data_IF_902672454877
#
_entry.id   IF_902672454877
#
_cell.length_a   1.000
_cell.length_b   1.000
_cell.length_c   1.000
_cell.angle_alpha   90.00
_cell.angle_beta   90.00
_cell.angle_gamma   90.00
#
_symmetry.space_group_name_H-M   'P 1'
#
loop_
_entity.id
_entity.type
_entity.pdbx_description
1 polymer ?
#
# COMPACT_ATOMS: atom_id res chain seq x y z
N UNK A 1 -18.77 -4.52 -16.02
CA UNK A 1 -17.32 -5.53 -15.13
C UNK A 1 -17.66 -6.34 -13.94
N UNK A 2 -16.95 -7.45 -14.48
CA UNK A 2 -17.00 -8.23 -13.38
C UNK A 2 -15.62 -8.84 -12.50
N UNK A 3 -15.87 -8.17 -11.59
CA UNK A 3 -14.71 -8.03 -10.53
C UNK A 3 -14.33 -9.50 -9.89
N UNK A 4 -14.89 -10.80 -10.66
CA UNK A 4 -14.56 -12.10 -10.20
C UNK A 4 -13.26 -12.51 -10.10
N UNK A 5 -12.54 -13.24 -9.61
CA UNK A 5 -11.30 -13.82 -10.66
C UNK A 5 -11.50 -14.71 -11.56
N UNK A 6 -10.43 -14.65 -12.50
CA UNK A 6 -10.49 -15.91 -13.39
C UNK A 6 -10.27 -16.99 -12.93
N UNK A 7 -10.22 -18.23 -13.41
CA UNK A 7 -9.99 -19.49 -12.96
C UNK A 7 -8.49 -19.42 -12.39
N UNK A 8 -7.81 -18.94 -13.96
CA UNK A 8 -6.35 -18.66 -13.89
C UNK A 8 -5.37 -17.55 -12.66
N UNK A 9 -6.25 -16.76 -12.25
CA UNK A 9 -6.47 -15.83 -11.04
C UNK A 9 -6.21 -16.30 -10.10
N UNK A 10 -7.20 -17.67 -9.99
CA UNK A 10 -7.53 -18.00 -8.87
C UNK A 10 -6.61 -19.43 -8.29
N UNK A 11 -6.00 -19.56 -9.10
CA UNK A 11 -5.01 -20.47 -9.23
C UNK A 11 -3.41 -19.69 -8.51
N UNK A 12 -3.32 -18.46 -9.42
CA UNK A 12 -1.97 -17.64 -8.67
C UNK A 12 -2.13 -17.57 -7.31
N UNK A 13 -3.51 -16.98 -7.32
CA UNK A 13 -3.60 -16.73 -5.72
C UNK A 13 -3.50 -17.98 -4.68
N UNK A 14 -3.74 -19.33 -4.84
CA UNK A 14 -3.79 -20.28 -4.25
C UNK A 14 -2.26 -20.62 -4.48
N UNK A 15 -1.67 -20.39 -5.48
CA UNK A 15 0.04 -20.67 -5.44
C UNK A 15 0.49 -20.10 -4.94
N UNK A 16 0.53 -18.30 -4.50
CA UNK A 16 1.10 -17.53 -3.89
C UNK A 16 1.01 -17.37 -2.57
N UNK A 17 -0.39 -17.72 -1.82
CA UNK A 17 -1.10 -18.24 -0.49
C UNK A 17 -0.35 -19.61 -0.05
N UNK A 18 0.11 -20.56 -1.21
CA UNK A 18 0.73 -21.96 -0.18
C UNK A 18 2.54 -21.24 0.05
N UNK A 19 3.41 -20.54 -0.73
CA UNK A 19 4.52 -19.95 -0.36
C UNK A 19 4.06 -19.05 0.48
N UNK A 20 3.40 -18.31 1.09
CA UNK A 20 3.23 -17.54 2.07
C UNK A 20 2.75 -17.88 3.48
N UNK A 21 2.45 -18.92 3.21
CA UNK A 21 1.52 -19.75 4.33
C UNK A 21 2.90 -20.14 5.58
N UNK A 22 4.09 -20.16 5.55
CA UNK A 22 5.17 -20.43 6.12
C UNK A 22 5.31 -19.13 7.11
N UNK A 23 4.44 -17.65 6.44
CA UNK A 23 4.76 -16.38 6.76
C UNK A 23 3.48 -15.98 7.32
N UNK A 24 2.82 -16.98 7.85
CA UNK A 24 0.95 -16.58 8.68
C UNK A 24 1.09 -15.89 9.77
N UNK A 25 2.29 -16.34 10.71
CA UNK A 25 2.70 -15.21 12.16
C UNK A 25 3.90 -14.84 12.03
N UNK A 26 4.04 -14.11 13.12
CA UNK A 26 5.30 -13.85 13.72
C UNK A 26 5.68 -14.74 14.38
N UNK A 27 7.60 -15.42 14.81
CA UNK A 27 8.02 -15.71 15.72
C UNK A 27 7.56 -15.19 16.65
N UNK A 28 7.67 -16.90 17.26
CA UNK A 28 7.31 -16.43 19.22
C UNK A 28 8.09 -15.53 19.70
N UNK A 29 8.06 -14.66 20.51
CA UNK A 29 8.78 -13.98 21.64
C UNK A 29 9.18 -12.99 20.65
N UNK A 30 9.52 -12.52 19.67
CA UNK A 30 9.66 -11.54 18.58
C UNK A 30 9.58 -10.50 19.26
N UNK A 31 10.19 -8.97 19.36
CA UNK A 31 10.06 -7.59 19.86
C UNK A 31 10.56 -6.68 18.52
N UNK A 32 11.15 -7.19 17.59
CA UNK A 32 11.23 -6.38 16.18
C UNK A 32 10.18 -5.69 15.92
N UNK A 33 10.65 -4.00 15.52
CA UNK A 33 9.57 -3.13 15.08
C UNK A 33 9.15 -3.89 13.72
N UNK A 34 9.69 -4.62 13.06
CA UNK A 34 9.03 -5.00 11.78
C UNK A 34 9.85 -6.02 11.68
N UNK A 35 9.22 -7.59 10.83
CA UNK A 35 10.09 -8.47 10.84
C UNK A 35 10.48 -8.36 9.28
N UNK A 36 11.53 -9.11 8.72
CA UNK A 36 12.68 -8.89 7.92
C UNK A 36 11.71 -10.31 7.02
N UNK A 37 11.07 -9.38 5.40
CA UNK A 37 10.40 -10.45 4.70
C UNK A 37 11.28 -10.58 3.30
N UNK A 38 12.31 -10.75 3.39
CA UNK A 38 13.17 -10.68 2.16
C UNK A 38 13.40 -12.27 1.57
N UNK A 39 13.35 -13.43 2.77
CA UNK A 39 13.20 -14.42 2.75
C UNK A 39 12.01 -15.04 1.49
N UNK A 40 10.92 -14.27 1.87
CA UNK A 40 9.71 -14.69 1.27
C UNK A 40 9.64 -14.01 -0.03
N UNK A 41 10.08 -12.91 -0.04
CA UNK A 41 10.49 -11.78 -1.45
C UNK A 41 11.20 -12.59 -2.31
N UNK A 42 12.46 -13.44 -1.63
CA UNK A 42 13.29 -14.28 -2.77
C UNK A 42 12.20 -15.63 -3.46
N UNK A 43 11.59 -16.14 -2.34
CA UNK A 43 10.82 -17.15 -3.01
C UNK A 43 9.98 -16.91 -3.77
N UNK A 44 9.06 -15.68 -3.60
CA UNK A 44 8.17 -14.62 -4.86
C UNK A 44 8.55 -14.85 -6.05
N UNK A 45 10.21 -14.21 -5.82
CA UNK A 45 11.06 -13.79 -6.99
C UNK A 45 11.50 -14.61 -7.93
N UNK A 46 11.75 -15.60 -7.70
CA UNK A 46 12.42 -16.87 -7.72
C UNK A 46 11.27 -17.95 -8.35
N UNK A 47 9.91 -18.14 -8.13
CA UNK A 47 8.59 -18.66 -8.40
C UNK A 47 8.26 -17.76 -9.81
N UNK A 48 8.78 -16.34 -9.85
CA UNK A 48 7.97 -15.33 -10.94
C UNK A 48 6.97 -14.60 -10.78
N UNK A 49 6.78 -14.73 -9.31
CA UNK A 49 5.29 -14.37 -8.88
C UNK A 49 5.14 -12.41 -8.97
N UNK A 50 6.55 -12.14 -9.21
CA UNK A 50 6.77 -10.67 -8.76
C UNK A 50 6.34 -9.97 -10.84
N UNK A 51 6.49 -11.23 -11.69
CA UNK A 51 6.49 -10.96 -12.76
C UNK A 51 4.95 -11.13 -13.52
N UNK A 52 3.81 -11.70 -12.69
CA UNK A 52 2.83 -12.33 -13.13
C UNK A 52 1.83 -10.86 -13.81
N UNK A 53 2.57 -9.40 -12.69
CA UNK A 53 1.61 -8.54 -14.33
C UNK A 53 1.93 -8.62 -15.42
N UNK A 54 3.18 -8.87 -16.10
CA UNK A 54 3.02 -8.78 -16.91
C UNK A 54 2.68 -9.95 -18.26
N UNK A 55 2.18 -11.46 -17.59
CA UNK A 55 1.62 -12.30 -17.92
C UNK A 55 0.17 -11.75 -18.46
N UNK A 56 -0.18 -12.41 -19.65
CA UNK A 56 -1.29 -11.94 -20.39
C UNK A 56 -2.37 -12.15 -19.52
N UNK A 57 -2.43 -13.47 -19.12
CA UNK A 57 -3.74 -14.26 -18.35
C UNK A 57 -3.89 -14.05 -17.01
N UNK A 58 -3.09 -12.76 -16.33
CA UNK A 58 -3.16 -12.31 -15.00
C UNK A 58 -3.53 -11.02 -15.18
N UNK A 59 -2.41 -10.30 -15.81
CA UNK A 59 -2.79 -8.96 -16.18
C UNK A 59 -1.99 -8.03 -15.04
N UNK A 60 -2.94 -6.96 -14.93
CA UNK A 60 -2.33 -5.93 -13.06
C UNK A 60 -3.31 -6.67 -12.24
N UNK A 61 -4.02 -7.44 -12.08
CA UNK A 61 -4.68 -7.99 -10.86
C UNK A 61 -3.67 -9.44 -10.74
N UNK A 62 -2.80 -9.69 -11.04
CA UNK A 62 -1.67 -10.84 -10.61
C UNK A 62 -0.51 -9.90 -9.42
N UNK A 63 -0.30 -8.90 -10.14
CA UNK A 63 0.44 -8.05 -9.00
C UNK A 63 -0.56 -7.59 -7.71
N UNK A 64 -1.65 -7.54 -8.03
CA UNK A 64 -3.27 -7.05 -7.14
C UNK A 64 -2.76 -8.21 -6.24
N UNK A 65 -2.61 -9.65 -6.32
CA UNK A 65 -3.40 -10.70 -5.81
C UNK A 65 -1.74 -10.74 -5.00
N UNK A 66 -0.56 -10.79 -5.12
CA UNK A 66 0.55 -10.77 -4.60
C UNK A 66 0.51 -10.09 -3.81
N UNK A 67 0.32 -8.81 -3.92
CA UNK A 67 0.14 -7.21 -2.91
C UNK A 67 -0.60 -7.63 -1.73
N UNK A 68 -1.45 -7.81 -2.10
CA UNK A 68 -3.22 -8.49 -1.31
C UNK A 68 -2.69 -9.57 -0.66
N UNK A 69 -1.99 -10.87 -0.88
CA UNK A 69 -1.40 -11.75 0.43
C UNK A 69 -0.38 -11.21 0.83
N UNK A 70 0.91 -10.77 0.55
CA UNK A 70 1.71 -9.95 1.12
C UNK A 70 1.75 -8.94 2.48
N UNK A 71 0.37 -8.10 1.79
CA UNK A 71 0.74 -6.84 3.19
C UNK A 71 -0.60 -7.86 4.19
N UNK A 72 -1.16 -8.76 3.97
CA UNK A 72 -1.84 -9.49 5.33
C UNK A 72 -1.15 -9.83 5.92
N UNK A 73 0.25 -10.55 5.59
CA UNK A 73 1.38 -10.64 6.65
C UNK A 73 1.88 -9.65 7.63
N UNK A 74 1.76 -10.65 8.74
CA UNK A 74 2.87 -9.64 9.86
C UNK A 74 4.51 -9.17 8.92
N UNK A 75 5.03 -9.43 8.17
CA UNK A 75 6.03 -9.83 7.48
C UNK A 75 6.25 -8.28 6.49
N UNK A 76 7.38 -7.52 6.75
CA UNK A 76 7.46 -6.60 5.46
C UNK A 76 8.12 -7.06 4.49
N UNK A 77 7.42 -7.46 3.21
CA UNK A 77 7.40 -7.62 1.93
C UNK A 77 7.60 -6.82 0.68
N UNK A 78 8.56 -5.73 0.69
CA UNK A 78 8.03 -4.64 -0.15
C UNK A 78 8.08 -5.10 -1.81
N UNK A 79 7.47 -5.42 -2.25
CA UNK A 79 6.20 -6.08 -3.03
C UNK A 79 5.62 -4.82 -4.40
N UNK A 80 4.91 -3.92 -3.89
CA UNK A 80 4.58 -3.35 -4.32
C UNK A 80 5.09 -2.24 -5.65
N UNK A 81 6.12 -2.26 -4.90
CA UNK A 81 7.39 -1.62 -5.96
C UNK A 81 7.58 -1.97 -7.50
N UNK A 82 7.96 -3.85 -7.06
CA UNK A 82 8.44 -4.57 -8.12
C UNK A 82 7.47 -5.30 -9.16
N UNK A 83 5.91 -5.44 -8.27
CA UNK A 83 4.85 -6.09 -9.42
C UNK A 83 4.22 -5.08 -9.66
N UNK A 84 4.16 -4.20 -9.23
CA UNK A 84 3.35 -3.49 -9.99
C UNK A 84 3.61 -1.43 -10.95
N UNK A 85 4.62 -1.15 -9.60
CA UNK A 85 4.44 0.11 -10.04
C UNK A 85 5.70 0.05 -11.37
N UNK A 86 6.94 -0.50 -11.20
CA UNK A 86 7.79 -0.89 -12.14
C UNK A 86 7.26 -1.34 -13.07
N UNK A 87 6.76 -2.53 -13.66
CA UNK A 87 6.01 -3.03 -15.03
C UNK A 87 5.13 -2.07 -15.39
N UNK A 88 4.12 -1.72 -14.85
CA UNK A 88 2.98 -1.06 -15.67
C UNK A 88 3.62 0.59 -15.73
N UNK A 89 4.45 1.29 -14.58
CA UNK A 89 4.65 2.74 -15.18
C UNK A 89 6.07 2.80 -15.99
N UNK A 90 6.98 1.76 -16.25
CA UNK A 90 8.60 1.83 -16.58
C UNK A 90 8.12 0.73 -17.67
N UNK A 91 7.98 -0.19 -17.43
CA UNK A 91 8.06 -1.23 -18.72
C UNK A 91 8.75 -2.19 -18.37
N UNK A 92 10.19 -1.83 -17.41
CA UNK A 92 11.20 -2.13 -17.40
C UNK A 92 10.59 -3.05 -15.78
N UNK A 93 11.32 -4.56 -16.15
CA UNK A 93 11.60 -5.39 -14.81
C UNK A 93 12.76 -4.90 -13.84
N UNK A 94 12.54 -4.56 -13.37
CA UNK A 94 13.77 -3.33 -12.05
C UNK A 94 14.27 -4.31 -11.31
N UNK A 95 15.47 -4.79 -10.66
CA UNK A 95 16.04 -5.17 -9.66
C UNK A 95 15.44 -5.40 -8.59
N UNK A 96 14.38 -5.83 -7.83
CA UNK A 96 13.47 -5.57 -6.54
C UNK A 96 14.04 -5.98 -5.41
N UNK A 97 14.06 -5.51 -4.42
CA UNK A 97 12.64 -4.80 -3.78
C UNK A 97 12.92 -3.22 -4.57
N UNK A 98 11.58 -2.74 -4.76
CA UNK A 98 11.69 -1.52 -5.54
C UNK A 98 11.24 -0.30 -4.39
N UNK A 99 11.91 0.61 -4.05
CA UNK A 99 11.26 1.29 -3.19
C UNK A 99 11.01 2.93 -4.35
N UNK A 100 9.89 3.69 -3.44
CA UNK A 100 9.75 4.81 -4.18
C UNK A 100 9.96 6.19 -3.66
N UNK A 101 10.90 7.38 -4.01
CA UNK A 101 11.14 8.58 -3.51
C UNK A 101 9.94 9.61 -4.31
N UNK A 102 9.05 10.37 -3.97
CA UNK A 102 8.70 11.38 -4.53
C UNK A 102 9.62 12.95 -4.52
N UNK A 103 10.23 13.72 -5.35
CA UNK A 103 10.93 14.59 -4.53
C UNK A 103 9.96 15.56 -4.16
N UNK A 104 11.16 16.71 -2.82
CA UNK A 104 10.16 17.44 -1.99
C UNK A 104 9.29 16.98 -0.81
N UNK A 105 9.24 15.03 -0.58
CA UNK A 105 8.64 14.43 0.00
C UNK A 105 9.38 14.26 1.25
N UNK A 106 11.10 14.68 1.46
CA UNK A 106 12.08 14.46 2.49
C UNK A 106 12.58 13.24 1.81
N UNK A 107 13.86 12.94 2.08
CA UNK A 107 14.66 12.15 2.10
C UNK A 107 14.27 10.72 3.00
N UNK A 108 13.22 10.71 3.66
CA UNK A 108 13.04 9.12 4.18
C UNK A 108 12.06 8.38 3.50
N UNK A 109 12.54 7.34 3.04
CA UNK A 109 12.10 6.21 2.25
C UNK A 109 11.47 4.84 2.87
N UNK A 110 10.29 4.43 2.36
CA UNK A 110 9.78 2.73 3.02
C UNK A 110 10.56 2.27 2.05
N UNK A 111 10.97 0.38 2.67
CA UNK A 111 11.71 -0.48 2.34
C UNK A 111 13.14 0.17 1.63
N UNK A 112 13.72 0.96 2.06
CA UNK A 112 14.54 2.04 1.02
C UNK A 112 16.02 0.82 2.01
N UNK A 113 15.94 0.44 2.94
CA UNK A 113 17.69 -0.39 3.42
C UNK A 113 16.97 -1.67 2.75
N UNK A 114 16.42 -2.41 2.16
CA UNK A 114 16.18 -3.77 1.40
C UNK A 114 15.92 -3.61 0.30
N UNK A 115 15.48 -2.58 -0.66
CA UNK A 115 15.68 -1.97 -2.34
C UNK A 115 17.05 -2.56 -2.49
N UNK A 116 16.89 -2.80 -4.30
CA UNK A 116 17.91 -3.20 -4.86
C UNK A 116 17.55 -2.01 -6.04
N UNK A 117 16.52 -1.61 -5.99
CA UNK A 117 16.31 -0.12 -7.09
C UNK A 117 15.40 0.76 -5.90
N UNK A 118 15.81 2.44 -6.67
CA UNK A 118 14.70 3.43 -6.34
C UNK A 118 14.41 3.86 -6.99
N UNK A 119 12.94 4.18 -7.39
CA UNK A 119 12.49 5.44 -8.48
C UNK A 119 12.59 6.07 -7.89
N UNK A 120 12.89 7.64 -7.89
CA UNK A 120 12.94 9.19 -7.84
C UNK A 120 12.18 9.92 -8.83
N UNK A 121 10.70 10.16 -7.75
CA UNK A 121 9.83 10.68 -8.72
C UNK A 121 9.91 12.01 -8.86
N UNK A 122 10.56 13.23 -9.50
CA UNK A 122 10.26 14.21 -9.90
C UNK A 122 9.27 14.94 -10.42
N UNK A 123 9.16 16.22 -11.22
CA UNK A 123 7.84 16.81 -11.21
C UNK A 123 8.10 16.53 -12.71
N UNK A 124 9.13 16.22 -13.66
CA UNK A 124 8.81 15.80 -15.11
C UNK A 124 9.25 14.60 -15.52
N UNK A 125 10.18 13.97 -14.48
CA UNK A 125 10.96 12.81 -14.85
C UNK A 125 11.19 12.00 -13.71
N UNK A 126 11.41 10.80 -14.02
CA UNK A 126 11.64 9.48 -13.46
C UNK A 126 12.96 9.12 -12.98
N UNK A 127 13.83 8.92 -12.43
CA UNK A 127 15.54 7.96 -12.04
C UNK A 127 14.99 7.25 -11.42
N UNK A 128 15.99 5.83 -12.14
CA UNK A 128 15.74 4.17 -11.26
C UNK A 128 17.38 4.59 -11.10
N UNK A 129 17.50 4.57 -9.65
CA UNK A 129 18.63 4.16 -8.73
C UNK A 129 19.43 3.06 -8.36
N UNK A 130 20.06 2.26 -8.99
CA UNK A 130 20.86 1.28 -8.19
C UNK A 130 21.45 1.29 -7.19
N UNK A 131 20.81 0.67 -6.08
CA UNK A 131 21.02 1.07 -4.64
C UNK A 131 22.07 0.42 -4.06
N UNK A 132 23.28 -0.63 -5.32
CA UNK A 132 24.19 -1.16 -5.16
C UNK A 132 25.36 -0.52 -4.94
N UNK A 133 25.64 -0.04 -3.76
CA UNK A 133 26.98 0.96 -3.29
C UNK A 133 26.31 2.33 -3.04
N UNK A 134 25.10 2.38 -3.12
CA UNK A 134 24.26 3.76 -2.60
C UNK A 134 24.84 4.28 -1.06
N UNK A 135 24.70 5.48 -0.41
CA UNK A 135 24.86 5.68 0.73
C UNK A 135 23.32 5.95 1.44
N UNK A 136 22.88 4.38 2.03
CA UNK A 136 21.41 4.50 2.39
C UNK A 136 21.70 4.74 3.82
N UNK A 137 20.93 5.35 4.51
CA UNK A 137 21.02 5.28 6.37
C UNK A 137 19.89 4.65 6.65
N UNK A 138 19.68 3.34 7.36
CA UNK A 138 18.44 2.69 7.99
C UNK A 138 18.05 3.41 9.12
N UNK A 139 16.58 3.67 9.45
CA UNK A 139 15.93 4.34 10.26
C UNK A 139 15.39 4.21 11.42
N UNK A 140 15.21 3.59 12.74
CA UNK A 140 14.52 3.33 13.61
C UNK A 140 13.69 3.35 13.54
N UNK A 141 12.37 3.01 13.18
CA UNK A 141 10.96 3.57 12.94
C UNK A 141 10.19 2.17 13.61
N UNK A 142 8.81 2.69 14.22
CA UNK A 142 7.94 1.39 15.11
C UNK A 142 6.88 0.85 13.70
N UNK A 143 7.05 1.59 12.46
CA UNK A 143 5.93 1.58 11.39
C UNK A 143 5.82 -0.05 10.95
N UNK A 144 5.92 -1.12 11.24
CA UNK A 144 6.03 -2.35 10.81
C UNK A 144 6.90 -2.90 9.29
N UNK A 145 7.41 -1.75 8.76
CA UNK A 145 8.26 -1.54 7.74
C UNK A 145 9.83 -1.22 8.07
N UNK A 146 10.80 -1.34 7.23
CA UNK A 146 12.02 -0.90 7.05
C UNK A 146 11.65 0.85 6.55
N UNK A 147 12.40 1.50 6.76
CA UNK A 147 12.56 2.68 6.69
C UNK A 147 14.29 3.07 6.47
N UNK A 148 14.54 3.71 6.13
CA UNK A 148 16.11 4.11 4.97
C UNK A 148 15.97 6.18 4.68
N UNK A 149 16.98 6.35 5.31
CA UNK A 149 17.16 8.11 4.79
C UNK A 149 18.07 7.89 3.18
N UNK A 150 18.18 8.93 2.43
CA UNK A 150 19.23 9.00 1.36
C UNK A 150 19.18 10.13 0.82
N UNK A 151 20.28 11.26 0.87
CA UNK A 151 20.33 12.42 0.59
C UNK A 151 19.67 12.64 -1.24
N UNK A 152 19.34 13.65 -1.36
CA UNK A 152 19.22 14.26 -2.92
C UNK A 152 20.38 14.16 -3.64
N UNK A 153 21.51 14.40 -3.09
CA UNK A 153 22.55 13.86 -4.26
C UNK A 153 22.69 12.82 -5.03
N UNK A 154 22.40 11.70 -3.86
CA UNK A 154 21.98 10.44 -4.08
C UNK A 154 21.56 10.25 -5.10
N UNK A 155 19.78 10.33 -4.85
CA UNK A 155 19.23 10.04 -5.66
C UNK A 155 19.49 10.66 -6.92
N UNK A 156 19.81 11.69 -7.43
CA UNK A 156 20.12 12.54 -9.11
C UNK A 156 21.51 11.52 -9.79
N UNK A 157 21.63 10.67 -9.20
CA UNK A 157 22.66 9.82 -9.46
C UNK A 157 22.14 9.14 -10.35
N UNK A 158 20.96 8.18 -9.96
CA UNK A 158 19.95 7.64 -11.13
C UNK A 158 19.83 8.13 -12.58
N UNK A 159 19.53 6.80 -13.32
CA UNK A 159 19.72 7.08 -14.68
C UNK A 159 17.76 7.75 -15.00
N UNK A 160 17.75 8.43 -15.61
CA UNK A 160 16.30 8.74 -16.61
C UNK A 160 15.73 7.86 -16.98
N UNK A 161 14.68 7.28 -16.81
CA UNK A 161 13.80 6.35 -17.48
C UNK A 161 13.01 7.11 -18.84
N UNK A 162 13.21 6.56 -19.65
CA UNK A 162 12.86 7.44 -21.01
C UNK A 162 11.63 6.95 -21.30
N UNK A 163 10.59 8.06 -21.61
CA UNK A 163 9.02 7.72 -21.67
C UNK A 163 8.25 7.13 -20.48
N UNK A 164 8.80 7.47 -19.42
CA UNK A 164 7.99 7.54 -17.89
C UNK A 164 7.47 8.50 -17.45
N UNK A 165 6.23 8.88 -17.43
CA UNK A 165 5.69 10.04 -16.78
C UNK A 165 5.45 9.98 -15.09
N UNK A 166 5.75 10.80 -14.22
CA UNK A 166 5.68 10.52 -13.23
C UNK A 166 4.14 10.44 -12.77
N UNK A 167 3.02 11.11 -13.28
CA UNK A 167 1.84 10.83 -13.04
C UNK A 167 1.42 9.31 -13.44
N UNK A 168 2.21 8.30 -13.89
CA UNK A 168 1.51 7.17 -14.48
C UNK A 168 2.51 6.14 -13.26
N UNK A 169 4.02 6.49 -12.45
CA UNK A 169 4.28 5.65 -11.28
C UNK A 169 3.41 6.38 -10.44
N UNK A 170 3.06 7.64 -10.24
CA UNK A 170 1.73 7.86 -8.88
C UNK A 170 0.69 7.30 -9.54
N UNK A 171 0.37 6.67 -10.39
CA UNK A 171 -1.05 6.42 -10.33
C UNK A 171 -1.18 4.54 -10.14
N UNK A 172 0.12 4.25 -10.44
CA UNK A 172 0.15 2.68 -9.93
C UNK A 172 0.75 2.50 -8.40
N UNK A 173 1.47 3.51 -8.40
CA UNK A 173 1.64 4.05 -6.32
C UNK A 173 0.50 3.48 -5.67
N UNK A 174 -0.46 4.47 -6.38
CA UNK A 174 -1.90 4.61 -5.64
C UNK A 174 -2.49 3.69 -5.69
N UNK A 175 -2.45 2.72 -6.71
CA UNK A 175 -3.22 1.22 -6.26
C UNK A 175 -2.82 0.60 -5.91
N UNK A 176 -1.14 -0.07 -5.68
CA UNK A 176 -0.42 -0.54 -4.67
C UNK A 176 -0.63 -0.23 -3.13
N UNK A 177 -0.55 1.38 -2.83
CA UNK A 177 -1.08 1.73 -1.54
C UNK A 177 -2.62 1.71 -1.12
N UNK A 178 -3.16 1.44 -1.74
CA UNK A 178 -4.75 0.68 -2.08
C UNK A 178 -4.91 -0.29 -1.66
N UNK A 179 -3.78 -1.45 -2.32
CA UNK A 179 -3.76 -2.85 -2.17
C UNK A 179 -3.20 -3.30 -0.80
N UNK A 180 -2.23 -2.72 -0.34
CA UNK A 180 -1.22 -2.89 0.90
C UNK A 180 -2.05 -2.36 1.90
N UNK A 181 -3.34 -1.57 1.96
CA UNK A 181 -3.80 -0.82 3.25
C UNK A 181 -5.52 -1.78 3.26
N UNK A 182 -5.42 -2.37 1.63
CA UNK A 182 -6.67 -3.15 2.39
C UNK A 182 -5.93 -4.87 2.70
N UNK A 183 -5.00 -5.57 2.32
CA UNK A 183 -4.27 -6.63 3.10
C UNK A 183 -4.07 -6.26 4.72
N UNK A 184 -3.75 -5.45 4.88
CA UNK A 184 -3.08 -5.84 6.42
C UNK A 184 -4.64 -4.74 7.08
N UNK A 185 -4.97 -4.04 6.47
CA UNK A 185 -6.93 -3.74 7.58
C UNK A 185 -7.47 -5.28 7.32
N UNK A 186 -7.62 -5.66 6.67
CA UNK A 186 -8.16 -6.80 6.46
C UNK A 186 -7.34 -8.35 7.88
N UNK A 187 -6.30 -8.27 7.65
CA UNK A 187 -5.34 -9.05 8.61
C UNK A 187 -5.57 -8.26 10.22
N UNK A 188 -5.71 -7.41 10.13
CA UNK A 188 -6.22 -6.79 11.59
C UNK A 188 -7.46 -6.76 12.26
N UNK A 189 -8.35 -7.24 11.17
CA UNK A 189 -9.72 -7.45 11.68
C UNK A 189 -10.22 -8.97 11.91
N UNK A 190 -9.39 -9.84 11.16
CA UNK A 190 -9.36 -11.18 11.07
C UNK A 190 -9.05 -11.05 12.65
N UNK A 191 -7.75 -10.56 13.03
CA UNK A 191 -7.46 -11.01 14.37
C UNK A 191 -8.32 -10.54 15.64
N UNK A 192 -8.82 -9.35 15.11
CA UNK A 192 -9.63 -8.90 16.19
C UNK A 192 -11.06 -9.82 16.18
N UNK A 193 -11.45 -10.26 15.26
CA UNK A 193 -12.70 -11.23 15.21
C UNK A 193 -12.38 -12.04 16.05
N UNK A 194 -10.88 -13.06 15.95
CA UNK A 194 -10.47 -14.17 17.24
C UNK A 194 -10.18 -13.16 18.52
N UNK A 195 -9.57 -12.11 18.60
CA UNK A 195 -9.59 -11.77 20.16
C UNK A 195 -11.10 -12.07 20.48
N UNK A 196 -11.62 -10.86 20.12
CA UNK A 196 -12.98 -10.75 20.46
C UNK A 196 -14.05 -11.87 21.02
N UNK A 197 -13.99 -13.14 20.04
CA UNK A 197 -14.84 -14.07 20.19
C UNK A 197 -13.86 -15.66 21.74
N UNK A 198 -13.05 -14.60 22.29
CA UNK A 198 -12.47 -15.69 22.92
C UNK A 198 -12.46 -14.97 24.88
N UNK A 199 -12.19 -13.31 24.29
CA UNK A 199 -11.67 -12.13 25.40
C UNK A 199 -13.57 -12.12 25.84
N UNK A 200 -13.39 -12.44 27.64
CA UNK A 200 -14.63 -12.55 28.27
C UNK A 200 -14.57 -10.99 29.15
N UNK A 201 -15.27 -10.55 29.32
CA UNK A 201 -16.10 -9.47 29.98
C UNK A 201 -17.76 -9.54 30.32
N UNK A 202 -17.80 -8.81 31.63
CA UNK A 202 -19.36 -8.97 32.30
C UNK A 202 -20.04 -10.57 32.07
N UNK A 203 -19.47 -11.47 32.70
CA UNK A 203 -19.83 -12.81 32.13
C UNK A 203 -19.96 -13.61 30.64
N UNK A 204 -19.59 -12.84 29.70
CA UNK A 204 -19.56 -13.49 28.23
C UNK A 204 -18.57 -12.98 27.24
N UNK A 205 -17.97 -13.48 26.28
CA UNK A 205 -17.31 -12.96 25.13
C UNK A 205 -17.63 -11.75 24.58
N UNK A 206 -17.09 -11.01 24.77
CA UNK A 206 -16.83 -9.88 23.91
C UNK A 206 -17.66 -8.96 22.82
N UNK A 207 -17.02 -9.97 21.90
CA UNK A 207 -17.85 -10.15 20.55
C UNK A 207 -19.39 -10.29 20.68
N UNK A 208 -20.10 -10.80 21.83
CA UNK A 208 -21.55 -10.75 21.85
C UNK A 208 -22.60 -9.58 22.35
N UNK A 209 -21.47 -8.87 22.57
CA UNK A 209 -22.02 -6.89 22.55
C UNK A 209 -22.65 -6.73 21.27
N UNK A 210 -23.55 -6.56 20.95
CA UNK A 210 -24.03 -5.82 19.07
C UNK A 210 -23.57 -4.05 18.78
N UNK A 211 -22.85 -3.41 20.24
CA UNK A 211 -22.29 -2.48 19.77
C UNK A 211 -20.75 -2.82 19.22
N UNK A 212 -19.98 -3.68 19.39
CA UNK A 212 -18.67 -4.42 18.89
C UNK A 212 -19.09 -4.92 17.31
N UNK A 213 -20.25 -5.72 17.38
CA UNK A 213 -20.50 -6.55 15.99
C UNK A 213 -21.07 -5.84 14.72
N UNK A 214 -21.36 -4.92 15.35
CA UNK A 214 -22.20 -3.77 14.86
C UNK A 214 -20.91 -2.74 13.56
N UNK A 215 -19.75 -2.26 14.74
CA UNK A 215 -18.37 -1.99 14.57
C UNK A 215 -17.68 -2.55 13.37
N UNK A 216 -17.41 -4.41 14.13
CA UNK A 216 -16.70 -4.85 13.21
C UNK A 216 -17.40 -5.02 12.05
N UNK A 217 -18.83 -5.32 11.82
CA UNK A 217 -19.34 -5.35 10.37
C UNK A 217 -18.98 -3.81 9.89
N UNK A 218 -19.23 -2.99 10.42
CA UNK A 218 -18.63 -1.24 9.40
C UNK A 218 -17.24 -1.47 8.99
N UNK A 219 -16.38 -2.56 9.73
CA UNK A 219 -15.02 -2.42 9.47
C UNK A 219 -14.53 -3.34 8.06
N UNK A 220 -15.61 -4.63 8.02
CA UNK A 220 -15.76 -5.75 6.67
C UNK A 220 -16.26 -4.66 5.81
N UNK A 221 -17.03 -3.95 5.77
CA UNK A 221 -17.74 -3.48 4.67
C UNK A 221 -16.55 -2.29 4.17
N UNK A 222 -15.88 -1.79 5.01
CA UNK A 222 -14.67 -0.91 4.28
C UNK A 222 -13.32 -1.55 4.19
N UNK A 223 -13.03 -2.54 4.87
CA UNK A 223 -12.52 -3.28 4.24
C UNK A 223 -12.42 -4.07 2.47
N UNK A 224 -13.65 -4.50 2.50
CA UNK A 224 -13.95 -4.94 1.14
C UNK A 224 -14.34 -3.94 0.06
N UNK A 225 -14.57 -2.62 0.25
CA UNK A 225 -14.77 -2.20 -0.48
C UNK A 225 -13.60 -1.46 -0.91
N UNK A 226 -12.29 -1.37 -0.25
CA UNK A 226 -10.67 -0.86 -0.33
C UNK A 226 -10.15 -1.83 -1.39
N UNK A 227 -10.86 -2.98 -1.22
CA UNK A 227 -10.03 -4.09 -2.00
C UNK A 227 -10.94 -4.06 -3.40
N UNK A 228 -12.13 -4.18 -3.40
CA UNK A 228 -13.00 -3.66 -4.76
C UNK A 228 -12.52 -2.89 -5.85
N UNK A 229 -12.38 -1.45 -5.23
CA UNK A 229 -11.68 -0.10 -5.61
C UNK A 229 -10.15 -0.41 -6.21
N UNK A 230 -9.59 -0.98 -5.40
CA UNK A 230 -7.96 -0.79 -5.94
C UNK A 230 -8.21 -2.13 -6.90
N UNK A 231 -8.93 -3.09 -7.05
CA UNK A 231 -8.43 -4.20 -7.89
C UNK A 231 -9.42 -3.49 -9.70
N UNK A 232 -10.48 -2.78 -9.23
CA UNK A 232 -11.12 -1.63 -10.03
C UNK A 232 -10.08 -0.65 -10.96
N UNK A 233 -9.19 0.08 -10.07
CA UNK A 233 -8.41 0.83 -10.59
C UNK A 233 -7.10 0.22 -11.13
N UNK A 234 -7.29 -1.05 -10.85
CA UNK A 234 -5.64 -2.24 -11.62
C UNK A 234 -6.51 -2.62 -12.92
N UNK A 235 -7.46 -2.98 -13.30
CA UNK A 235 -8.26 -3.61 -13.96
C UNK A 235 -8.21 -1.90 -15.22
N UNK A 236 -9.14 -0.90 -14.42
CA UNK A 236 -9.10 0.00 -15.84
C UNK A 236 -7.84 0.76 -15.90
N UNK A 237 -6.91 0.63 -15.17
CA UNK A 237 -5.25 1.65 -15.41
C UNK A 237 -6.07 3.00 -15.14
N UNK A 238 -7.07 3.52 -14.43
CA UNK A 238 -7.30 5.00 -14.45
C UNK A 238 -6.60 5.71 -13.54
N UNK A 239 -6.65 6.95 -13.80
CA UNK A 239 -5.78 8.05 -13.10
C UNK A 239 -6.83 7.97 -11.40
N UNK A 240 -7.95 8.51 -12.54
CA UNK A 240 -8.98 8.92 -11.35
C UNK A 240 -9.72 7.79 -10.23
N UNK A 241 -9.59 6.54 -11.04
CA UNK A 241 -10.00 5.28 -9.89
C UNK A 241 -8.94 5.32 -9.02
N UNK A 242 -7.69 5.37 -9.03
CA UNK A 242 -6.85 5.03 -8.46
C UNK A 242 -6.57 5.84 -7.62
N UNK A 243 -6.36 6.96 -7.70
CA UNK A 243 -6.61 8.07 -6.51
C UNK A 243 -8.03 8.59 -5.66
N UNK A 244 -9.22 7.71 -6.42
CA UNK A 244 -10.12 7.60 -5.63
C UNK A 244 -10.20 6.07 -4.61
N UNK A 245 -9.24 4.84 -4.97
CA UNK A 245 -8.90 4.08 -4.43
C UNK A 245 -7.90 4.11 -3.04
N UNK A 246 -7.43 4.97 -3.41
CA UNK A 246 -6.10 5.48 -2.28
C UNK A 246 -6.62 6.40 -1.48
N UNK A 247 -7.15 7.14 -1.71
CA UNK A 247 -8.20 8.39 -0.99
C UNK A 247 -9.31 7.31 -0.05
N UNK A 248 -9.64 6.27 -0.20
CA UNK A 248 -10.97 5.62 0.28
C UNK A 248 -9.95 4.59 0.88
N UNK A 249 -9.30 4.10 0.72
CA UNK A 249 -8.57 2.77 1.38
C UNK A 249 -7.58 4.27 2.86
N UNK A 250 -6.96 4.81 2.23
CA UNK A 250 -6.70 5.67 3.87
C UNK A 250 -7.24 6.63 4.51
N UNK A 251 -8.40 7.05 4.01
CA UNK A 251 -10.00 7.12 5.12
C UNK A 251 -9.95 5.57 5.90
N UNK A 252 -10.09 4.67 5.15
CA UNK A 252 -10.44 2.90 5.90
C UNK A 252 -9.63 2.62 7.25
N UNK A 253 -8.19 2.85 6.47
CA UNK A 253 -7.08 2.46 7.26
C UNK A 253 -7.07 3.48 8.99
N UNK A 254 -7.67 4.52 9.01
CA UNK A 254 -8.00 5.30 10.39
C UNK A 254 -9.11 4.88 10.70
N UNK A 255 -9.95 4.27 10.12
CA UNK A 255 -11.44 3.67 11.01
C UNK A 255 -11.01 2.20 11.51
N UNK A 256 -10.82 1.18 10.49
CA UNK A 256 -10.31 0.08 11.19
C UNK A 256 -8.87 -0.28 11.95
N UNK A 257 -8.05 0.85 12.28
CA UNK A 257 -6.97 0.98 13.38
C UNK A 257 -7.92 1.15 14.11
N UNK A 258 -8.61 2.03 14.68
CA UNK A 258 -8.85 2.50 15.82
C UNK A 258 -9.65 1.69 16.41
N UNK A 259 -10.79 0.89 16.19
CA UNK A 259 -11.82 0.30 15.78
C UNK A 259 -11.14 -0.96 16.37
N UNK A 260 -9.93 -1.88 15.93
CA UNK A 260 -9.34 -3.01 16.25
C UNK A 260 -8.51 -2.36 17.38
N UNK A 261 -7.83 -1.65 17.66
CA UNK A 261 -6.94 -1.06 18.80
C UNK A 261 -8.13 -0.71 19.91
N UNK A 262 -9.28 -0.48 19.96
CA UNK A 262 -10.31 0.08 20.73
C UNK A 262 -10.84 -1.64 21.12
N UNK A 263 -11.27 -2.39 20.40
CA UNK A 263 -11.65 -3.82 21.00
C UNK A 263 -10.48 -4.80 21.63
N UNK A 264 -9.31 -4.48 21.26
CA UNK A 264 -8.29 -4.81 22.41
C UNK A 264 -7.94 -4.36 23.79
N UNK A 265 -7.92 -3.24 23.58
CA UNK A 265 -7.91 -2.59 24.92
C UNK A 265 -6.61 -2.21 24.87
N UNK A 266 -6.31 -2.09 26.28
CA UNK A 266 -4.58 -2.24 26.79
C UNK A 266 -3.31 -3.30 25.92
N UNK A 267 -4.57 -4.88 25.81
CA UNK A 267 -3.17 -5.59 24.64
C UNK A 267 -3.31 -5.33 23.31
N UNK A 268 -3.97 -4.64 22.95
CA UNK A 268 -3.44 -3.57 21.84
C UNK A 268 -2.28 -2.95 21.93
N UNK A 269 -1.99 -2.63 23.26
CA UNK A 269 -0.89 -1.42 23.26
C UNK A 269 0.27 -2.18 23.04
N UNK A 270 0.41 -3.67 23.57
CA UNK A 270 1.72 -4.51 23.61
C UNK A 270 2.01 -5.17 22.56
N UNK A 271 3.37 -5.66 22.56
CA UNK A 271 3.74 -6.46 21.12
C UNK A 271 3.30 -7.87 21.75
N UNK A 272 3.03 -8.06 22.72
CA UNK A 272 2.42 -9.85 23.14
C UNK A 272 1.37 -10.40 21.97
N UNK A 273 0.30 -9.26 21.11
CA UNK A 273 -0.52 -10.30 19.91
C UNK A 273 0.25 -9.29 18.43
N UNK A 274 0.21 -10.04 17.55
CA UNK A 274 0.21 -9.45 16.23
C UNK A 274 -0.29 -8.13 15.88
N UNK A 275 -1.33 -7.54 16.66
CA UNK A 275 -1.88 -6.22 15.91
C UNK A 275 -1.51 -5.25 15.89
N UNK A 276 -0.33 -5.08 16.25
CA UNK A 276 0.97 -4.06 16.44
C UNK A 276 1.33 -3.69 14.99
N UNK A 277 1.76 -4.86 14.67
CA UNK A 277 2.28 -5.18 12.97
C UNK A 277 1.62 -4.29 11.54
N UNK A 278 0.00 -4.58 11.85
CA UNK A 278 -1.12 -4.05 10.93
C UNK A 278 -1.22 -2.82 11.75
N UNK A 279 -1.42 -2.54 12.69
CA UNK A 279 -1.59 -0.76 13.09
C UNK A 279 -0.65 -0.06 12.92
N UNK A 280 0.86 -0.31 13.12
CA UNK A 280 1.25 0.65 12.59
C UNK A 280 2.06 1.01 10.81
N UNK A 281 1.78 -0.57 10.15
CA UNK A 281 2.06 -0.49 8.83
C UNK A 281 0.45 0.58 8.32
N UNK A 282 -0.56 0.36 8.64
CA UNK A 282 -1.61 1.06 8.73
C UNK A 282 -1.60 2.49 8.63
N UNK A 283 -1.07 2.99 9.60
CA UNK A 283 -0.71 4.45 10.19
C UNK A 283 0.33 4.89 8.94
N UNK A 284 1.96 4.40 8.44
CA UNK A 284 2.26 4.73 7.58
C UNK A 284 1.63 4.72 6.58
N UNK A 285 1.13 3.65 6.19
CA UNK A 285 0.32 4.05 4.83
C UNK A 285 -0.55 4.95 4.31
N UNK A 286 -1.64 5.15 5.59
CA UNK A 286 -2.17 6.69 5.49
C UNK A 286 -1.33 7.82 5.42
N UNK A 287 -0.07 7.99 5.83
CA UNK A 287 0.33 8.94 4.80
C UNK A 287 1.44 8.92 4.10
N UNK A 288 1.44 7.75 3.05
CA UNK A 288 2.36 7.44 2.33
C UNK A 288 2.27 8.48 0.88
N UNK A 289 1.26 8.78 0.59
CA UNK A 289 0.68 9.55 -1.32
C UNK A 289 0.32 10.76 0.03
N UNK A 290 0.64 11.46 1.14
CA UNK A 290 0.65 12.57 1.84
C UNK A 290 -0.98 12.92 2.15
N UNK A 291 -1.45 11.54 2.47
CA UNK A 291 -2.12 11.46 3.01
C UNK A 291 -4.05 11.78 2.45
N UNK A 292 -4.79 11.08 3.00
CA UNK A 292 -6.03 11.50 2.68
C UNK A 292 -6.72 12.81 1.40
N UNK A 293 -6.15 13.80 2.53
CA UNK A 293 -6.62 14.79 1.68
C UNK A 293 -6.24 15.23 0.44
N UNK A 294 -4.39 15.12 0.25
CA UNK A 294 -4.14 15.23 -1.40
C UNK A 294 -4.51 14.08 -1.91
N UNK A 295 -5.40 12.72 -1.61
CA UNK A 295 -5.15 11.77 -2.71
C UNK A 295 -7.18 12.31 -3.24
N UNK A 296 -7.79 12.80 -2.32
CA UNK A 296 -9.02 13.24 -2.32
C UNK A 296 -9.06 14.45 -3.46
N UNK A 297 -8.77 15.57 -2.87
CA UNK A 297 -7.68 16.39 -4.24
C UNK A 297 -7.51 16.21 -5.42
N UNK A 298 -6.24 15.12 -5.63
CA UNK A 298 -5.95 14.81 -7.12
C UNK A 298 -7.64 14.24 -7.87
N UNK A 299 -8.13 13.21 -6.98
CA UNK A 299 -9.32 12.48 -7.69
C UNK A 299 -10.29 13.55 -7.99
N UNK A 300 -10.60 14.65 -7.14
CA UNK A 300 -11.40 15.48 -7.69
C UNK A 300 -10.61 16.79 -8.86
N UNK A 301 -9.59 17.17 -8.92
CA UNK A 301 -8.41 17.48 -9.95
C UNK A 301 -8.70 16.77 -11.17
N UNK A 302 -8.46 15.40 -11.79
CA UNK A 302 -8.69 14.46 -12.29
C UNK A 302 -10.18 14.70 -13.03
N UNK A 303 -11.14 14.61 -12.30
CA UNK A 303 -12.56 14.46 -12.25
C UNK A 303 -13.26 15.63 -12.35
N UNK A 304 -13.04 16.76 -12.26
CA UNK A 304 -13.59 18.35 -12.22
C UNK A 304 -12.34 18.84 -12.62
N UNK A 305 -11.50 19.07 -13.22
CA UNK A 305 -10.74 20.04 -14.08
C UNK A 305 -11.26 21.44 -13.95
N UNK A 306 -10.38 21.99 -12.40
CA UNK A 306 -10.41 23.72 -12.50
C UNK A 306 -10.87 24.37 -14.05
N UNK A 307 -11.83 24.78 -14.32
CA UNK A 307 -11.71 25.50 -15.75
C UNK A 307 -10.88 26.37 -15.49
N UNK A 308 -9.45 26.14 -16.21
CA UNK A 308 -8.26 27.52 -17.00
C UNK A 308 -9.35 28.63 -16.41
N UNK A 309 -8.75 29.45 -15.56
CA UNK A 309 -10.06 30.89 -15.79
C UNK A 309 -9.23 31.40 -16.85
N UNK A 310 -10.15 31.60 -17.87
CA UNK A 310 -9.73 32.10 -18.77
C UNK A 310 -9.82 33.75 -18.13
N UNK A 311 -8.10 34.09 -18.51
CA UNK A 311 -7.86 35.53 -18.69
C UNK A 311 -8.88 36.06 -19.78
N UNK A 312 -9.40 37.06 -18.85
CA UNK A 312 -10.02 38.61 -20.25
C UNK A 312 -11.71 38.51 -19.42
N UNK A 313 -12.27 37.51 -18.80
CA UNK A 313 -13.85 37.86 -18.94
C UNK A 313 -14.11 38.61 -17.39
N UNK A 314 -12.96 39.19 -16.67
CA UNK A 314 -13.47 39.48 -15.40
C UNK A 314 -13.59 40.73 -14.98
N UNK A 315 -12.21 41.51 -15.43
CA UNK A 315 -11.87 42.58 -16.10
C UNK A 315 -12.43 43.36 -16.45
N UNK A 316 -13.08 43.31 -17.16
CA UNK A 316 -14.43 44.70 -18.48
C UNK A 316 -15.55 44.64 -17.44
N UNK A 317 -15.89 43.48 -16.68
CA UNK A 317 -17.76 43.94 -15.47
C UNK A 317 -16.80 45.00 -14.71
N UNK A 318 -15.59 45.27 -14.06
CA UNK A 318 -15.52 46.66 -12.99
C UNK A 318 -14.99 47.51 -13.62
N UNK A 319 -14.51 47.33 -14.86
CA UNK A 319 -14.50 49.22 -15.93
C UNK A 319 -15.63 50.35 -16.11
N UNK A 320 -17.04 49.72 -15.94
CA UNK A 320 -18.09 50.16 -16.14
C UNK A 320 -19.58 50.13 -15.35
N UNK A 321 -18.81 50.20 -14.29
CA UNK A 321 -19.86 50.26 -13.24
C UNK A 321 -19.23 50.88 -12.01
#
# INVERSE_FOLDING_TARGET
MDLELSPDQKELQAAIQRIAAPFAAAPAGDSSHWLDGMPLYEELDSAGFLRATAMEEYGPLGGVLLLETASGLPWSVGTGGAALVAPLATGEDLPGPVAIAFDGRGDVVRHLPVARTLLVVGDDEVRALDLAGAQVTPLKTIFADPFGSISQHEMMKGRVLANVRPADVLKWWSVAVAVEIGGAADAALARTVEYVKIRRQFGKPIGGYQAIQHRLAECQVLVSATRMLARRAAVTGDATAAALAASYAEAAAGRVTYDTQQFHGASGLTREIELHFFTYRLRSLQGELAGIGASSLRAADMRWPRRSEGGEARAEKRRVA
#
